data_IF_312970856914
#
_entry.id   IF_312970856914
#
_cell.length_a   1.000
_cell.length_b   1.000
_cell.length_c   1.000
_cell.angle_alpha   90.00
_cell.angle_beta   90.00
_cell.angle_gamma   90.00
#
_symmetry.space_group_name_H-M   'P 1'
#
loop_
_entity.id
_entity.type
_entity.pdbx_description
1 polymer ?
#
# COMPACT_ATOMS: atom_id res chain seq x y z
N UNK A 1 -14.42 -1.08 -46.43
CA UNK A 1 -13.99 -1.45 -45.56
C UNK A 1 -13.28 -0.21 -44.97
N UNK A 2 -13.79 0.50 -44.11
CA UNK A 2 -13.10 2.11 -43.28
C UNK A 2 -12.46 0.72 -42.19
N UNK A 3 -10.43 1.29 -42.12
CA UNK A 3 -10.29 0.77 -41.22
C UNK A 3 -9.97 2.23 -39.88
N UNK A 4 -10.44 1.54 -38.80
CA UNK A 4 -10.35 2.67 -37.48
C UNK A 4 -9.49 2.39 -37.35
N UNK A 5 -8.80 3.51 -37.08
CA UNK A 5 -7.13 3.87 -36.79
C UNK A 5 -7.85 4.06 -35.03
N UNK A 6 -7.49 3.21 -34.04
CA UNK A 6 -7.93 3.50 -32.65
C UNK A 6 -6.45 4.41 -32.45
N UNK A 7 -7.31 5.26 -31.79
CA UNK A 7 -6.70 6.70 -31.33
C UNK A 7 -5.90 6.01 -29.62
N UNK A 8 -5.05 5.72 -29.94
CA UNK A 8 -4.10 5.54 -28.57
C UNK A 8 -3.40 7.30 -27.85
N UNK A 9 -4.35 7.28 -27.75
CA UNK A 9 -3.77 8.33 -26.83
C UNK A 9 -3.16 7.60 -25.63
N UNK A 10 -1.95 8.36 -25.34
CA UNK A 10 -1.33 7.66 -24.48
C UNK A 10 -1.65 8.51 -22.93
N UNK A 11 -2.13 7.25 -22.24
CA UNK A 11 -2.70 7.90 -21.12
C UNK A 11 -2.23 8.78 -19.46
N UNK A 12 -0.76 8.61 -20.43
CA UNK A 12 0.08 10.01 -19.76
C UNK A 12 0.55 11.13 -20.73
N UNK A 13 -0.38 11.86 -21.02
CA UNK A 13 -0.29 13.35 -22.20
C UNK A 13 0.85 13.83 -21.70
N UNK A 14 1.19 14.33 -22.71
CA UNK A 14 2.89 14.86 -22.62
C UNK A 14 2.65 16.57 -21.90
N UNK A 15 3.07 16.68 -20.98
CA UNK A 15 3.38 18.29 -20.58
C UNK A 15 5.03 18.60 -20.36
N UNK A 16 4.91 19.71 -20.96
CA UNK A 16 6.72 20.26 -20.83
C UNK A 16 6.87 20.26 -19.88
N UNK A 17 8.05 20.08 -18.94
CA UNK A 17 8.54 19.88 -18.14
C UNK A 17 8.09 18.48 -17.27
N UNK A 18 7.29 17.73 -17.82
CA UNK A 18 6.66 16.38 -17.37
C UNK A 18 7.94 15.19 -17.31
N UNK A 19 7.39 14.06 -16.02
CA UNK A 19 8.31 12.83 -16.19
C UNK A 19 7.68 11.92 -17.95
N UNK A 20 8.99 11.10 -18.08
CA UNK A 20 8.25 10.68 -19.58
C UNK A 20 7.22 9.56 -19.18
N UNK A 21 6.33 9.22 -19.97
CA UNK A 21 5.65 7.83 -19.58
C UNK A 21 6.35 6.62 -18.62
N UNK A 22 7.78 6.19 -18.87
CA UNK A 22 8.23 5.42 -18.43
C UNK A 22 8.79 5.79 -17.42
N UNK A 23 8.76 7.12 -16.20
CA UNK A 23 9.57 7.51 -15.41
C UNK A 23 8.30 7.56 -14.23
N UNK A 24 7.18 8.16 -15.10
CA UNK A 24 5.69 8.28 -14.36
C UNK A 24 5.28 6.74 -13.99
N UNK A 25 5.38 5.71 -14.91
CA UNK A 25 5.33 4.38 -14.56
C UNK A 25 6.16 4.01 -13.15
N UNK A 26 7.73 4.24 -13.47
CA UNK A 26 8.32 3.33 -12.57
C UNK A 26 8.06 3.69 -11.11
N UNK A 27 7.84 5.63 -11.06
CA UNK A 27 7.51 6.34 -10.06
C UNK A 27 6.17 5.49 -9.19
N UNK A 28 4.95 5.52 -10.07
CA UNK A 28 3.51 4.92 -9.84
C UNK A 28 4.45 3.24 -8.93
N UNK A 29 4.85 2.44 -9.80
CA UNK A 29 5.03 1.26 -9.23
C UNK A 29 5.63 1.30 -8.07
N UNK A 30 6.81 1.87 -7.81
CA UNK A 30 7.50 2.34 -6.41
C UNK A 30 7.03 2.66 -5.55
N UNK A 31 5.95 3.72 -5.24
CA UNK A 31 5.16 4.36 -4.62
C UNK A 31 3.81 3.40 -4.00
N UNK A 32 3.82 2.89 -5.20
CA UNK A 32 2.32 1.64 -5.04
C UNK A 32 2.60 0.78 -3.75
N UNK A 33 4.17 0.15 -3.93
CA UNK A 33 4.79 -1.01 -3.41
C UNK A 33 4.89 -0.81 -2.61
N UNK A 34 5.49 0.42 -2.43
CA UNK A 34 5.38 1.26 -0.56
C UNK A 34 4.45 1.45 -0.42
N UNK A 35 3.30 1.80 -0.39
CA UNK A 35 1.67 1.59 0.05
C UNK A 35 1.38 0.37 0.66
N UNK A 36 1.88 -0.46 0.12
CA UNK A 36 1.52 -1.76 0.36
C UNK A 36 1.92 -2.52 1.20
N UNK A 37 3.38 -2.04 0.94
CA UNK A 37 4.26 -2.68 2.68
C UNK A 37 3.83 -1.71 3.40
N UNK A 38 3.44 -0.53 3.51
CA UNK A 38 3.13 0.40 4.70
C UNK A 38 1.74 -0.22 5.58
N UNK A 39 1.07 -0.67 4.67
CA UNK A 39 -0.42 -0.82 4.98
C UNK A 39 -0.61 -2.32 5.30
N UNK A 40 0.32 -3.95 4.89
CA UNK A 40 0.89 -4.79 5.72
C UNK A 40 1.16 -4.29 7.13
N UNK A 41 2.28 -3.85 7.24
CA UNK A 41 2.88 -3.16 8.19
C UNK A 41 2.01 -2.83 9.49
N UNK A 42 1.06 -1.83 9.04
CA UNK A 42 -0.18 -1.20 9.70
C UNK A 42 -1.28 -2.32 10.54
N UNK A 43 -1.74 -3.38 9.19
CA UNK A 43 -1.89 -4.51 9.86
C UNK A 43 -1.45 -5.20 11.06
N UNK A 44 -0.19 -5.50 10.96
CA UNK A 44 0.66 -6.05 12.08
C UNK A 44 0.63 -5.67 12.93
N UNK A 45 1.08 -4.32 13.17
CA UNK A 45 0.34 -3.59 14.04
C UNK A 45 -0.69 -3.38 15.14
N UNK A 46 -1.75 -3.16 14.24
CA UNK A 46 -3.14 -3.52 15.04
C UNK A 46 -3.16 -4.97 15.40
N UNK A 47 -2.60 -5.67 15.02
CA UNK A 47 -2.65 -7.41 15.28
C UNK A 47 -2.08 -7.48 16.50
N UNK A 48 -1.10 -6.59 16.96
CA UNK A 48 0.02 -7.19 17.79
C UNK A 48 -1.11 -6.50 18.81
N UNK A 49 -1.71 -5.43 19.05
CA UNK A 49 -2.68 -5.25 19.99
C UNK A 49 -3.92 -5.58 20.40
N UNK A 50 -4.69 -6.19 18.91
CA UNK A 50 -6.15 -6.58 19.15
C UNK A 50 -6.49 -8.20 18.88
N UNK A 51 -5.25 -8.65 18.96
CA UNK A 51 -5.17 -10.46 18.52
C UNK A 51 -6.10 -11.11 19.19
N UNK A 52 -6.56 -10.59 20.62
CA UNK A 52 -8.05 -11.46 21.60
C UNK A 52 -8.97 -10.76 21.45
N UNK A 53 -9.44 -9.77 20.32
CA UNK A 53 -10.91 -8.76 20.05
C UNK A 53 -11.47 -9.52 19.05
N UNK A 54 -12.53 -8.97 19.26
CA UNK A 54 -13.25 -9.89 17.92
C UNK A 54 -13.02 -9.08 16.26
N UNK A 55 -12.66 -7.68 16.69
CA UNK A 55 -12.08 -7.51 15.34
C UNK A 55 -10.75 -8.31 13.99
N UNK A 56 -9.71 -8.84 15.22
CA UNK A 56 -8.94 -9.56 15.02
C UNK A 56 -8.71 -10.77 13.60
N UNK A 57 -9.96 -11.31 13.40
CA UNK A 57 -10.08 -11.94 12.00
C UNK A 57 -10.29 -11.42 10.85
N UNK A 58 -10.94 -9.94 11.18
CA UNK A 58 -11.33 -9.10 9.82
C UNK A 58 -9.99 -8.38 9.60
N UNK A 59 -9.15 -7.98 10.92
CA UNK A 59 -7.85 -7.69 10.43
C UNK A 59 -6.98 -8.56 9.74
N UNK A 60 -6.64 -10.11 9.72
CA UNK A 60 -6.21 -10.79 9.63
C UNK A 60 -6.48 -10.41 8.11
N UNK A 61 -7.71 -10.70 7.81
CA UNK A 61 -8.46 -10.79 6.83
C UNK A 61 -7.63 -10.03 5.77
N UNK A 62 -7.87 -8.47 6.07
CA UNK A 62 -7.53 -7.73 5.42
C UNK A 62 -6.13 -7.32 5.19
N UNK A 63 -5.24 -8.02 6.53
CA UNK A 63 -4.06 -7.90 6.16
C UNK A 63 -3.12 -9.03 4.94
N UNK A 64 -3.60 -10.09 4.83
CA UNK A 64 -4.00 -11.19 3.63
C UNK A 64 -4.29 -10.41 2.48
N UNK A 65 -5.19 -9.37 2.29
CA UNK A 65 -5.35 -9.17 0.90
C UNK A 65 -4.27 -8.01 0.44
N UNK A 66 -3.98 -7.22 1.68
CA UNK A 66 -2.53 -6.31 1.01
C UNK A 66 -1.46 -6.97 0.91
N UNK A 67 -1.17 -8.59 1.36
CA UNK A 67 -0.17 -9.41 1.13
C UNK A 67 -0.40 -9.50 -0.67
N UNK A 68 -1.34 -10.23 -0.72
CA UNK A 68 -1.22 -10.47 -2.37
C UNK A 68 -1.47 -9.24 -3.10
N UNK A 69 -1.43 -7.81 -2.48
CA UNK A 69 -1.56 -6.69 -3.64
C UNK A 69 -0.20 -6.06 -3.89
N UNK A 70 0.97 -6.46 -2.51
CA UNK A 70 2.36 -6.74 -2.72
C UNK A 70 3.07 -7.21 -3.10
N UNK A 71 2.52 -8.64 -2.89
CA UNK A 71 3.55 -9.49 -3.95
C UNK A 71 2.91 -9.27 -5.68
N UNK A 72 2.29 -8.57 -6.15
CA UNK A 72 1.59 -8.13 -7.23
C UNK A 72 2.71 -6.91 -7.41
N UNK A 73 2.68 -6.00 -6.79
CA UNK A 73 3.63 -4.90 -7.02
C UNK A 73 5.05 -5.47 -7.46
N UNK A 74 5.59 -6.36 -6.24
CA UNK A 74 6.85 -6.44 -6.21
C UNK A 74 7.25 -7.61 -7.73
N UNK A 75 6.35 -8.11 -7.85
CA UNK A 75 6.32 -9.17 -9.52
C UNK A 75 6.42 -7.59 -10.37
N UNK A 76 5.51 -6.93 -10.47
CA UNK A 76 5.95 -5.36 -11.50
C UNK A 76 6.97 -4.83 -11.40
N UNK A 77 7.73 -4.52 -10.21
CA UNK A 77 9.19 -4.22 -9.64
C UNK A 77 10.25 -5.02 -10.46
N UNK A 78 9.47 -6.47 -10.31
CA UNK A 78 10.71 -7.24 -10.91
C UNK A 78 10.06 -7.05 -12.75
N UNK A 79 9.14 -7.50 -12.86
CA UNK A 79 8.76 -7.38 -14.91
C UNK A 79 9.84 -6.03 -14.80
N UNK A 80 9.23 -4.45 -14.44
CA UNK A 80 9.50 -3.37 -15.04
C UNK A 80 11.19 -2.99 -15.01
N UNK A 81 11.83 -3.78 -14.33
CA UNK A 81 13.50 -3.35 -13.14
C UNK A 81 13.31 -1.89 -12.48
N UNK A 82 12.47 -1.85 -12.08
CA UNK A 82 12.24 -0.55 -11.05
C UNK A 82 12.73 -0.82 -9.69
N UNK A 83 13.34 0.00 -9.13
CA UNK A 83 13.75 -0.57 -8.05
C UNK A 83 12.90 0.09 -6.81
N UNK A 84 13.04 -0.58 -5.50
CA UNK A 84 11.82 -0.45 -4.33
C UNK A 84 12.55 1.18 -3.62
N UNK A 85 11.82 2.10 -3.42
CA UNK A 85 12.12 3.19 -2.46
C UNK A 85 13.11 2.77 -1.51
N UNK A 86 14.03 3.33 -1.07
CA UNK A 86 15.11 3.35 -0.02
C UNK A 86 14.87 3.76 1.22
N UNK A 87 13.51 4.34 1.15
CA UNK A 87 12.56 4.28 2.78
C UNK A 87 11.82 3.46 3.05
N UNK A 88 12.11 1.90 2.86
CA UNK A 88 11.14 0.75 3.03
C UNK A 88 11.39 0.47 4.84
N UNK A 89 12.90 0.98 5.37
CA UNK A 89 13.04 0.77 7.00
C UNK A 89 12.26 1.68 7.43
N UNK A 90 12.27 2.99 7.18
CA UNK A 90 11.08 3.76 7.77
C UNK A 90 9.44 3.40 7.42
N UNK A 91 9.23 2.99 6.78
CA UNK A 91 7.76 2.49 6.64
C UNK A 91 7.48 1.16 7.35
N UNK A 92 8.26 0.34 7.13
CA UNK A 92 8.62 -1.02 8.08
C UNK A 92 7.96 -0.86 9.76
N UNK A 93 9.24 0.70 9.92
CA UNK A 93 8.95 0.99 11.76
C UNK A 93 7.19 2.02 12.04
N UNK A 94 7.15 2.88 11.02
CA UNK A 94 6.38 3.60 10.75
C UNK A 94 4.82 3.38 10.78
N UNK A 95 4.85 2.57 9.60
CA UNK A 95 3.50 1.69 9.78
C UNK A 95 3.34 0.73 11.06
N UNK A 96 4.31 0.03 11.39
CA UNK A 96 3.53 -1.05 12.31
C UNK A 96 3.29 0.03 13.77
N UNK A 97 4.30 1.14 14.24
CA UNK A 97 4.15 1.67 15.03
C UNK A 97 2.50 2.63 15.12
N UNK A 98 1.77 3.19 13.88
CA UNK A 98 0.69 3.31 13.30
C UNK A 98 -0.24 2.65 14.55
N UNK A 99 0.27 1.37 13.06
CA UNK A 99 -1.30 0.34 13.24
C UNK A 99 -1.27 -0.21 14.83
N UNK A 100 0.02 0.10 15.51
CA UNK A 100 -0.18 -0.42 17.23
C UNK A 100 -1.32 0.54 17.94
N UNK A 101 -0.63 1.73 18.06
CA UNK A 101 -0.82 2.86 18.56
C UNK A 101 -2.34 3.22 18.51
N UNK A 102 -2.97 3.43 17.37
CA UNK A 102 -4.24 3.33 16.83
C UNK A 102 -5.13 2.85 17.36
N UNK A 103 -4.46 1.66 17.11
CA UNK A 103 -5.12 0.17 17.79
C UNK A 103 -5.63 0.31 19.33
N UNK A 104 -4.41 0.81 20.11
CA UNK A 104 -4.23 0.87 21.43
C UNK A 104 -5.37 2.09 21.96
N UNK A 105 -5.59 3.64 21.48
CA UNK A 105 -6.25 4.08 21.27
C UNK A 105 -7.73 3.60 21.23
N UNK A 106 -8.10 3.08 20.37
CA UNK A 106 -9.38 2.77 19.54
C UNK A 106 -9.84 1.66 20.99
N UNK A 107 -9.09 0.36 21.79
CA UNK A 107 -9.55 0.17 22.91
C UNK A 107 -9.98 1.08 24.40
N UNK A 108 -9.10 1.50 24.37
CA UNK A 108 -9.10 2.76 25.26
C UNK A 108 -10.41 3.55 25.13
N UNK A 109 -9.97 4.22 24.51
CA UNK A 109 -11.56 5.00 23.86
C UNK A 109 -13.01 4.15 23.92
N UNK A 110 -12.89 2.86 23.35
CA UNK A 110 -14.44 2.03 23.54
C UNK A 110 -14.49 1.41 24.85
N UNK A 111 -13.55 1.67 26.02
CA UNK A 111 -13.57 0.73 27.20
C UNK A 111 -14.06 2.45 28.23
N UNK A 112 -13.67 3.64 27.76
CA UNK A 112 -13.16 5.02 28.78
C UNK A 112 -15.17 5.48 27.96
N UNK A 113 -16.04 4.86 27.55
CA UNK A 113 -17.31 5.21 27.18
C UNK A 113 -18.25 4.54 27.85
N UNK A 114 -17.74 3.38 28.30
CA UNK A 114 -18.22 1.98 29.23
C UNK A 114 -18.37 2.70 30.63
N UNK A 115 -17.88 3.65 31.12
CA UNK A 115 -17.43 4.22 32.84
C UNK A 115 -18.34 5.23 33.26
#
# INVERSE_FOLDING_TARGET
MKKHAENTKSAFGWQPGGLSPREQLERIIRVDHAGEYGAVRIYEGQLAVLKDSPEAETVRHMKEQEEQHREKFEQLLTENRVRPTLLTPLWHVAGYALGAGTAMLGKEAAMACTE
#
